data_IF_305632974614
#
_entry.id   IF_305632974614
#
_cell.length_a   1.000
_cell.length_b   1.000
_cell.length_c   1.000
_cell.angle_alpha   90.00
_cell.angle_beta   90.00
_cell.angle_gamma   90.00
#
_symmetry.space_group_name_H-M   'P 1'
#
loop_
_entity.id
_entity.type
_entity.pdbx_description
1 polymer ?
#
# COMPACT_ATOMS: atom_id res chain seq x y z
N UNK A 1 -14.26 -3.49 3.85
CA UNK A 1 -13.28 -3.11 2.88
C UNK A 1 -11.84 -3.73 3.10
N UNK A 2 -11.42 -4.52 3.99
CA UNK A 2 -10.51 -5.51 4.18
C UNK A 2 -9.70 -6.27 3.00
N UNK A 3 -10.85 -7.07 2.05
CA UNK A 3 -10.13 -7.79 0.98
C UNK A 3 -9.67 -6.72 -0.21
N UNK A 4 -10.11 -5.34 -0.17
CA UNK A 4 -9.43 -4.91 -1.25
C UNK A 4 -7.93 -3.69 -1.08
N UNK A 5 -7.70 -3.71 0.34
CA UNK A 5 -6.37 -3.17 0.87
C UNK A 5 -5.63 -4.44 0.56
N UNK A 6 -5.81 -5.50 0.42
CA UNK A 6 -4.73 -6.52 0.60
C UNK A 6 -4.02 -6.42 -0.81
N UNK A 7 -2.56 -6.62 -0.78
CA UNK A 7 -1.75 -7.47 0.75
C UNK A 7 -1.79 -6.56 2.17
N UNK A 8 -2.02 -4.99 1.87
CA UNK A 8 -1.81 -4.07 3.45
C UNK A 8 -2.78 -4.64 4.38
N UNK A 9 -2.57 -4.61 5.53
CA UNK A 9 -3.42 -5.37 6.95
C UNK A 9 -3.05 -4.28 7.65
N UNK A 10 -4.27 -3.76 8.23
CA UNK A 10 -4.48 -2.60 9.22
C UNK A 10 -4.51 -2.96 10.18
N UNK A 11 -3.82 -2.57 11.44
CA UNK A 11 -3.91 -3.05 12.65
C UNK A 11 -3.97 -1.51 13.86
N UNK A 12 -5.32 -1.76 14.18
CA UNK A 12 -5.57 -0.66 15.43
C UNK A 12 -4.98 -0.81 16.79
N UNK A 13 -4.38 0.50 16.94
CA UNK A 13 -3.65 0.06 18.67
C UNK A 13 -4.78 1.38 18.68
N UNK A 14 -4.47 1.55 20.30
CA UNK A 14 -5.18 3.18 21.01
C UNK A 14 -4.87 4.37 20.21
N UNK A 15 -3.87 4.67 19.76
CA UNK A 15 -3.46 6.25 19.34
C UNK A 15 -3.34 5.88 17.92
N UNK A 16 -3.15 4.96 17.31
CA UNK A 16 -3.44 4.87 15.72
C UNK A 16 -3.48 3.90 14.86
N UNK A 17 -3.55 3.88 13.78
CA UNK A 17 -3.53 2.94 13.02
C UNK A 17 -2.64 2.34 12.29
N UNK A 18 -1.55 0.95 12.05
CA UNK A 18 -0.81 0.63 11.37
C UNK A 18 -1.11 -0.53 10.56
N UNK A 19 -0.67 0.55 9.33
CA UNK A 19 -0.72 -0.03 8.05
C UNK A 19 0.61 -1.10 7.62
N UNK A 20 0.15 -2.16 7.67
CA UNK A 20 1.67 -3.14 7.39
C UNK A 20 1.20 -4.32 6.35
N UNK A 21 2.19 -4.31 5.31
CA UNK A 21 2.73 -5.47 4.08
C UNK A 21 2.36 -6.30 4.53
N UNK A 22 1.29 -7.50 4.37
CA UNK A 22 1.38 -8.83 4.56
C UNK A 22 0.91 -9.60 3.80
N UNK A 23 1.61 -10.02 2.39
CA UNK A 23 1.34 -10.96 1.43
C UNK A 23 1.45 -12.27 2.04
N UNK A 24 0.51 -13.02 0.77
CA UNK A 24 0.40 -14.36 0.87
C UNK A 24 1.67 -14.88 -0.04
N UNK A 25 2.39 -15.96 0.17
CA UNK A 25 3.12 -16.39 -0.45
C UNK A 25 2.58 -17.58 -1.83
N UNK A 26 1.50 -17.50 -1.30
CA UNK A 26 0.74 -18.53 -2.60
C UNK A 26 -0.67 -18.14 -3.04
N UNK A 27 -0.97 -16.91 -2.57
CA UNK A 27 -1.97 -16.13 -3.21
C UNK A 27 -1.77 -15.71 -3.86
N UNK A 28 -0.68 -14.03 -3.65
CA UNK A 28 0.05 -12.76 -3.96
C UNK A 28 1.25 -13.46 -5.11
N UNK A 29 1.83 -14.57 -4.89
CA UNK A 29 2.78 -14.89 -6.07
C UNK A 29 3.20 -14.30 -7.18
N UNK A 30 1.80 -14.16 -8.27
CA UNK A 30 1.22 -14.30 -9.20
C UNK A 30 1.51 -12.33 -9.38
N UNK A 31 0.84 -11.70 -8.38
CA UNK A 31 1.03 -10.37 -8.31
C UNK A 31 1.99 -9.50 -8.46
N UNK A 32 2.71 -9.91 -7.03
CA UNK A 32 4.34 -9.83 -6.88
C UNK A 32 5.34 -9.61 -7.25
N UNK A 33 5.21 -11.19 -8.30
CA UNK A 33 6.03 -11.39 -9.51
C UNK A 33 5.88 -10.09 -10.87
N UNK A 34 4.28 -9.71 -10.86
CA UNK A 34 3.91 -8.61 -11.91
C UNK A 34 4.48 -7.67 -11.20
N UNK A 35 4.19 -7.28 -10.14
CA UNK A 35 4.54 -5.70 -9.17
C UNK A 35 6.01 -5.68 -10.02
N UNK A 36 6.69 -6.59 -8.77
CA UNK A 36 8.39 -6.94 -9.30
C UNK A 36 8.74 -6.52 -11.28
N UNK A 37 8.18 -6.81 -11.63
CA UNK A 37 8.24 -6.57 -13.13
C UNK A 37 8.43 -5.19 -13.82
N UNK A 38 6.77 -4.68 -12.93
CA UNK A 38 6.44 -3.19 -13.70
C UNK A 38 7.35 -2.63 -12.74
N UNK A 39 7.70 -2.73 -11.78
CA UNK A 39 8.47 -2.01 -10.77
C UNK A 39 7.43 -0.74 -9.85
N UNK A 40 6.07 -1.49 -9.83
CA UNK A 40 4.77 -0.67 -9.36
C UNK A 40 5.30 -0.60 -7.96
N UNK A 41 5.07 -0.06 -6.90
CA UNK A 41 4.94 0.21 -5.72
C UNK A 41 3.34 -0.25 -5.28
N UNK A 42 3.87 -1.20 -4.13
CA UNK A 42 2.33 -1.83 -3.41
C UNK A 42 1.39 -0.66 -3.32
N UNK A 43 1.87 0.85 -2.18
CA UNK A 43 0.65 1.57 -2.78
C UNK A 43 -0.02 2.65 -3.54
N UNK A 44 0.88 3.04 -4.23
CA UNK A 44 -0.35 2.58 -5.85
C UNK A 44 -0.27 2.07 -6.34
N UNK A 45 -0.71 0.65 -6.22
CA UNK A 45 -1.40 -0.43 -6.73
C UNK A 45 -2.56 -0.05 -5.98
N UNK A 46 -2.56 0.03 -4.69
CA UNK A 46 -3.52 0.01 -3.88
C UNK A 46 -4.57 1.78 -4.16
N UNK A 47 -4.13 2.63 -4.83
CA UNK A 47 -4.52 3.47 -5.02
C UNK A 47 -6.14 4.12 -4.61
N UNK A 48 -6.56 3.19 -5.48
CA UNK A 48 -8.76 3.33 -4.79
C UNK A 48 -9.04 2.37 -3.76
N UNK A 49 -8.04 1.55 -3.22
CA UNK A 49 -8.51 1.33 -1.77
C UNK A 49 -8.26 2.13 -0.63
N UNK A 50 -6.53 2.67 -0.82
CA UNK A 50 -6.88 3.53 0.29
C UNK A 50 -7.10 5.34 -0.07
N UNK A 51 -7.65 4.95 -1.21
CA UNK A 51 -8.21 6.83 -0.94
C UNK A 51 -9.79 6.51 -0.90
N UNK A 52 -10.63 5.13 -0.71
CA UNK A 52 -11.44 4.96 -0.15
C UNK A 52 -11.16 5.19 1.26
N UNK A 53 -10.76 4.65 1.76
CA UNK A 53 -10.13 4.26 2.89
C UNK A 53 -9.93 5.31 3.93
N UNK A 54 -9.11 6.31 3.52
CA UNK A 54 -8.45 7.03 4.23
C UNK A 54 -8.73 8.54 3.90
N UNK A 55 -9.09 8.75 2.22
CA UNK A 55 -9.30 10.03 1.82
C UNK A 55 -8.16 10.13 0.46
N UNK A 56 -8.22 11.41 -0.36
CA UNK A 56 -7.27 12.08 -1.65
C UNK A 56 -6.01 12.14 -0.79
N UNK A 57 -6.59 13.13 0.18
CA UNK A 57 -5.78 14.18 1.09
C UNK A 57 -4.12 13.07 1.60
N UNK A 58 -4.68 11.98 2.80
CA UNK A 58 -3.74 11.15 3.14
C UNK A 58 -3.27 10.43 1.48
N UNK A 59 -3.14 9.78 0.73
CA UNK A 59 -2.58 9.20 -0.38
C UNK A 59 -1.49 9.92 -1.37
N UNK A 60 -2.45 11.18 -1.58
CA UNK A 60 -0.92 12.21 -1.67
C UNK A 60 -0.33 12.71 -0.83
N UNK A 61 -0.25 13.02 0.50
CA UNK A 61 0.79 12.98 1.42
C UNK A 61 1.64 11.92 1.27
N UNK A 62 1.10 10.47 0.91
CA UNK A 62 2.12 9.48 1.45
C UNK A 62 2.69 9.03 -0.26
N UNK A 63 2.54 9.78 -1.38
CA UNK A 63 2.93 9.46 -2.55
C UNK A 63 3.96 10.60 -2.52
N UNK A 64 3.74 11.68 -2.09
CA UNK A 64 4.42 12.84 -1.71
C UNK A 64 5.87 12.10 -1.15
N UNK A 65 5.73 11.78 0.14
CA UNK A 65 6.46 11.26 1.08
C UNK A 65 7.39 10.17 0.20
N UNK A 66 7.03 9.17 -0.25
CA UNK A 66 7.42 8.24 -1.05
C UNK A 66 8.51 8.68 -1.96
N UNK A 67 7.70 9.59 -3.15
CA UNK A 67 8.77 10.51 -3.87
C UNK A 67 9.92 10.88 -3.37
N UNK A 68 9.95 11.55 -2.09
CA UNK A 68 10.88 12.52 -2.07
C UNK A 68 12.19 11.20 -1.18
N UNK A 69 11.69 10.20 -0.80
CA UNK A 69 12.39 8.87 0.06
C UNK A 69 12.53 7.85 -1.75
N UNK A 70 12.69 8.05 -2.46
CA UNK A 70 12.98 7.57 -4.03
C UNK A 70 14.20 8.28 -4.20
N UNK A 71 14.22 9.71 -4.22
CA UNK A 71 15.24 10.73 -4.71
C UNK A 71 16.27 10.59 -4.11
N UNK A 72 16.09 10.31 -3.14
CA UNK A 72 17.60 10.41 -1.69
C UNK A 72 18.40 9.17 -1.79
N UNK A 73 17.94 7.92 -2.92
CA UNK A 73 18.87 6.95 -3.02
C UNK A 73 19.86 6.74 -3.87
#
# INVERSE_FOLDING_TARGET
ISCHLYPIRVKKSKDFEALNYAPRKVLCAPACKLGRKLKVPVYQFLKGPLVRAYGEEFYDALDATAKMMADKK
#
